data_IF_405544091935
#
_entry.id   IF_405544091935
#
_cell.length_a   1.000
_cell.length_b   1.000
_cell.length_c   1.000
_cell.angle_alpha   90.00
_cell.angle_beta   90.00
_cell.angle_gamma   90.00
#
_symmetry.space_group_name_H-M   'P 1'
#
loop_
_entity.id
_entity.type
_entity.pdbx_description
1 polymer ?
#
# COMPACT_ATOMS: atom_id res chain seq x y z
N UNK A 1 39.40 -5.67 -7.26
CA UNK A 1 38.10 -5.08 -7.67
C UNK A 1 37.62 -6.68 -7.97
N UNK A 2 38.31 -7.54 -8.06
CA UNK A 2 37.78 -9.28 -7.87
C UNK A 2 37.00 -10.08 -7.10
N UNK A 3 37.17 -9.80 -5.76
CA UNK A 3 36.87 -11.01 -4.72
C UNK A 3 35.54 -10.36 -4.42
N UNK A 4 35.14 -8.53 -4.77
CA UNK A 4 34.00 -8.26 -3.72
C UNK A 4 32.62 -8.49 -5.02
N UNK A 5 33.34 -8.28 -5.95
CA UNK A 5 32.33 -8.23 -7.23
C UNK A 5 31.39 -10.00 -6.99
N UNK A 6 32.72 -10.95 -6.96
CA UNK A 6 32.17 -12.27 -7.23
C UNK A 6 31.33 -12.99 -5.87
N UNK A 7 31.70 -12.48 -4.69
CA UNK A 7 30.65 -12.59 -2.97
C UNK A 7 29.54 -11.71 -3.34
N UNK A 8 29.00 -10.19 -4.29
CA UNK A 8 27.66 -10.04 -4.81
C UNK A 8 26.89 -10.79 -5.49
N UNK A 9 27.68 -11.33 -6.77
CA UNK A 9 27.01 -12.55 -7.11
C UNK A 9 26.76 -13.44 -6.84
N UNK A 10 27.56 -14.04 -5.80
CA UNK A 10 26.87 -15.72 -5.38
C UNK A 10 26.11 -15.43 -4.13
N UNK A 11 25.86 -14.03 -3.91
CA UNK A 11 24.51 -13.70 -2.90
C UNK A 11 23.57 -14.09 -3.40
N UNK A 12 22.78 -14.86 -2.60
CA UNK A 12 21.04 -15.47 -3.28
C UNK A 12 20.28 -13.63 -3.54
N UNK A 13 21.20 -12.70 -3.52
CA UNK A 13 20.42 -11.12 -3.83
C UNK A 13 21.56 -10.40 -5.00
N UNK A 14 22.26 -11.66 -5.36
CA UNK A 14 23.31 -11.05 -6.96
C UNK A 14 21.92 -10.35 -7.92
N UNK A 15 21.00 -11.06 -8.33
CA UNK A 15 20.48 -10.26 -9.01
C UNK A 15 19.04 -9.18 -9.10
N UNK A 16 19.11 -8.89 -7.50
CA UNK A 16 18.01 -7.92 -7.07
C UNK A 16 19.06 -6.41 -7.61
N UNK A 17 18.41 -5.97 -8.25
CA UNK A 17 18.28 -3.92 -8.63
C UNK A 17 18.35 -3.33 -7.24
N UNK A 18 18.33 -3.78 -6.14
CA UNK A 18 18.00 -2.70 -4.78
C UNK A 18 19.30 -2.86 -4.18
N UNK A 19 20.26 -2.27 -3.93
CA UNK A 19 21.74 -1.88 -3.89
C UNK A 19 21.71 -2.32 -2.16
N UNK A 20 22.67 -2.89 -1.46
CA UNK A 20 22.60 -3.33 -0.31
C UNK A 20 22.87 -2.04 0.59
N UNK A 21 23.36 -1.04 0.34
CA UNK A 21 23.67 0.03 0.77
C UNK A 21 22.26 0.69 1.93
N UNK A 22 21.87 0.72 3.17
CA UNK A 22 21.00 1.46 4.15
C UNK A 22 21.78 3.50 4.08
N UNK A 23 20.60 3.81 3.45
CA UNK A 23 20.65 5.55 3.52
C UNK A 23 19.49 6.29 4.14
N UNK A 24 20.45 7.37 4.40
CA UNK A 24 19.01 8.60 5.19
C UNK A 24 19.27 9.28 4.26
N UNK A 25 17.74 10.45 4.32
CA UNK A 25 17.00 11.06 3.45
C UNK A 25 18.27 12.21 2.92
N UNK A 26 19.66 12.44 4.06
CA UNK A 26 20.64 13.63 3.96
C UNK A 26 21.28 13.05 2.85
N UNK A 27 21.36 12.07 2.17
CA UNK A 27 22.72 11.14 1.57
C UNK A 27 22.53 11.91 -0.27
N UNK A 28 23.39 12.10 -0.76
CA UNK A 28 23.82 12.73 -1.95
C UNK A 28 23.65 11.63 -2.70
N UNK A 29 22.46 11.61 -4.15
CA UNK A 29 22.47 11.02 -4.84
C UNK A 29 22.62 11.95 -6.45
N UNK A 30 23.19 10.62 -6.90
CA UNK A 30 22.48 11.28 -8.65
C UNK A 30 21.80 10.69 -9.03
N UNK A 31 21.38 11.36 -9.43
CA UNK A 31 20.17 11.18 -10.72
C UNK A 31 19.09 12.59 -11.33
N UNK A 32 18.84 12.30 -12.58
CA UNK A 32 17.61 12.64 -13.30
C UNK A 32 16.94 12.12 -14.16
N UNK A 33 15.55 11.77 -14.05
CA UNK A 33 14.53 11.89 -15.24
C UNK A 33 14.05 12.60 -16.00
N UNK A 34 14.23 12.62 -16.93
CA UNK A 34 13.70 13.49 -17.95
C UNK A 34 13.46 13.40 -19.41
N UNK A 35 12.24 14.19 -19.80
CA UNK A 35 11.80 14.06 -20.99
C UNK A 35 13.58 14.00 -22.05
N UNK A 36 13.34 13.04 -23.04
CA UNK A 36 14.48 13.62 -24.33
C UNK A 36 15.67 12.59 -23.47
N UNK A 37 15.85 12.05 -22.05
CA UNK A 37 16.97 11.11 -22.28
C UNK A 37 16.40 10.00 -22.76
N UNK A 38 17.60 9.02 -23.11
CA UNK A 38 17.68 7.63 -23.86
C UNK A 38 17.00 6.41 -23.50
N UNK A 39 16.85 6.19 -22.12
CA UNK A 39 16.19 5.30 -21.59
C UNK A 39 14.42 6.09 -21.17
N UNK A 40 13.90 6.90 -22.31
CA UNK A 40 12.73 7.38 -21.90
C UNK A 40 11.63 6.54 -21.91
N UNK A 41 10.87 6.24 -21.54
CA UNK A 41 9.12 5.34 -20.88
C UNK A 41 10.27 3.58 -20.86
N UNK A 42 11.53 3.26 -20.38
CA UNK A 42 12.41 2.57 -20.62
C UNK A 42 11.47 1.33 -19.05
N UNK A 43 11.31 1.85 -17.67
CA UNK A 43 10.67 1.63 -16.60
C UNK A 43 9.85 1.23 -17.01
N UNK A 44 8.48 1.89 -17.88
CA UNK A 44 7.37 1.44 -17.97
C UNK A 44 7.30 0.11 -18.73
N UNK A 45 8.01 0.17 -19.86
CA UNK A 45 7.48 -0.91 -20.99
C UNK A 45 7.29 -2.28 -20.10
N UNK A 46 8.24 -2.55 -18.76
CA UNK A 46 8.00 -4.01 -17.99
C UNK A 46 7.70 -3.29 -16.55
N UNK A 47 6.28 -3.57 -16.18
CA UNK A 47 6.05 -3.08 -14.99
C UNK A 47 5.94 -4.51 -13.89
N UNK A 48 6.31 -4.17 -12.60
CA UNK A 48 5.87 -5.18 -11.35
C UNK A 48 6.10 -4.11 -10.34
N UNK A 49 4.65 -3.54 -10.25
CA UNK A 49 4.65 -2.48 -9.07
C UNK A 49 3.30 -2.61 -8.68
N UNK A 50 3.39 -2.83 -7.24
CA UNK A 50 3.17 -2.63 -6.15
C UNK A 50 2.68 -1.39 -5.77
N UNK A 51 0.69 -1.43 -5.26
CA UNK A 51 0.48 0.22 -4.76
C UNK A 51 -0.13 -0.25 -3.60
N UNK A 52 -0.20 0.93 -3.37
CA UNK A 52 -0.53 1.43 -1.76
C UNK A 52 -2.12 2.03 -1.74
N UNK A 53 -2.79 2.09 -0.43
CA UNK A 53 -4.23 2.74 -0.71
C UNK A 53 -4.38 3.80 -1.31
N UNK A 54 -3.36 5.00 -1.15
CA UNK A 54 -3.20 6.09 -1.90
C UNK A 54 -2.77 6.09 -2.75
N UNK A 55 -2.49 5.24 -3.54
CA UNK A 55 -2.10 5.20 -4.58
C UNK A 55 -3.26 5.15 -5.84
N UNK A 56 -4.54 3.86 -4.58
CA UNK A 56 -5.85 3.39 -5.49
C UNK A 56 -6.63 4.80 -5.21
N UNK A 57 -6.68 5.30 -4.39
CA UNK A 57 -7.52 6.24 -4.23
C UNK A 57 -7.00 7.43 -5.36
N UNK A 58 -5.81 7.98 -5.26
CA UNK A 58 -5.79 9.14 -6.28
C UNK A 58 -5.86 8.89 -7.98
N UNK A 59 -5.18 7.77 -7.99
CA UNK A 59 -5.93 7.16 -9.33
C UNK A 59 -6.98 6.96 -10.01
N UNK A 60 -7.71 6.21 -9.06
CA UNK A 60 -9.14 6.15 -9.27
C UNK A 60 -9.93 7.33 -9.49
N UNK A 61 -9.30 8.76 -8.64
CA UNK A 61 -10.15 9.79 -8.87
C UNK A 61 -9.63 10.47 -9.97
N UNK A 62 -8.26 10.41 -10.38
CA UNK A 62 -8.11 10.85 -11.50
C UNK A 62 -8.80 10.34 -12.72
N UNK A 63 -9.18 9.24 -12.55
CA UNK A 63 -9.68 8.81 -13.78
C UNK A 63 -10.92 9.02 -13.86
N UNK A 64 -11.33 9.28 -12.86
CA UNK A 64 -13.10 9.88 -12.68
C UNK A 64 -13.40 8.34 -12.37
N UNK A 65 -13.01 7.42 -12.04
CA UNK A 65 -14.05 6.04 -11.57
C UNK A 65 -14.18 5.32 -9.83
N UNK A 66 -14.51 4.59 -9.62
CA UNK A 66 -14.55 4.00 -8.40
C UNK A 66 -13.72 3.07 -7.96
N UNK A 67 -12.93 3.07 -6.68
CA UNK A 67 -11.88 2.51 -6.40
C UNK A 67 -12.71 0.83 -6.60
N UNK A 68 -13.37 0.41 -6.53
CA UNK A 68 -14.42 -1.13 -7.56
C UNK A 68 -13.31 -0.81 -8.73
N UNK A 69 -13.82 -0.31 -9.50
CA UNK A 69 -13.78 -0.06 -10.81
C UNK A 69 -12.21 -0.02 -11.02
N UNK A 70 -11.61 0.51 -10.65
CA UNK A 70 -9.99 0.73 -10.23
C UNK A 70 -9.37 -0.40 -10.50
N UNK A 71 -10.12 -1.35 -9.37
CA UNK A 71 -9.13 -2.58 -8.85
C UNK A 71 -9.83 -3.82 -9.97
N UNK A 72 -10.87 -3.95 -10.77
CA UNK A 72 -10.80 -4.59 -11.66
C UNK A 72 -10.35 -4.98 -13.13
N UNK A 73 -10.17 -3.31 -13.63
CA UNK A 73 -9.63 -2.93 -15.11
C UNK A 73 -7.71 -2.71 -14.58
N UNK A 74 -7.50 -2.34 -13.36
CA UNK A 74 -5.89 -1.93 -13.38
C UNK A 74 -5.32 -2.86 -12.36
N UNK A 75 -5.75 -3.81 -11.55
CA UNK A 75 -4.91 -5.06 -10.51
C UNK A 75 -4.97 -5.86 -10.64
N UNK A 76 -3.99 -6.69 -9.63
CA UNK A 76 -4.07 -8.01 -9.50
C UNK A 76 -3.59 -8.09 -8.31
N UNK A 77 -4.59 -8.60 -6.88
CA UNK A 77 -4.04 -9.41 -6.05
C UNK A 77 -2.96 -10.34 -6.04
N UNK A 78 -2.01 -10.06 -4.97
CA UNK A 78 -1.35 -11.04 -4.42
C UNK A 78 -0.65 -11.38 -2.96
N UNK A 79 -0.50 -12.91 -2.71
CA UNK A 79 -0.13 -12.94 -1.01
C UNK A 79 0.76 -11.98 -0.51
N UNK A 80 1.09 -10.96 0.24
CA UNK A 80 2.44 -10.56 0.54
C UNK A 80 3.07 -11.44 1.58
N UNK A 81 2.68 -12.34 1.93
CA UNK A 81 3.17 -13.12 2.73
C UNK A 81 2.29 -14.66 2.86
N UNK A 82 2.92 -16.06 2.96
CA UNK A 82 1.83 -16.88 2.73
C UNK A 82 1.11 -16.79 3.54
N UNK A 83 -0.04 -17.13 3.34
CA UNK A 83 -1.42 -17.28 4.09
C UNK A 83 -1.67 -15.80 4.85
N UNK A 84 -1.19 -14.21 4.16
CA UNK A 84 -0.53 -13.68 4.74
C UNK A 84 -2.37 -12.33 4.12
N UNK A 85 -1.82 -11.45 4.23
CA UNK A 85 -2.73 -10.16 4.05
C UNK A 85 -2.52 -9.93 2.26
N UNK A 86 -3.52 -9.53 1.65
CA UNK A 86 -3.19 -9.16 0.12
C UNK A 86 -2.76 -7.84 0.22
N UNK A 87 -1.89 -7.77 -1.02
CA UNK A 87 -1.45 -6.55 -1.66
C UNK A 87 -1.60 -6.95 -3.24
N UNK A 88 -1.82 -5.33 -4.16
CA UNK A 88 -1.99 -5.49 -5.06
C UNK A 88 -1.24 -4.91 -5.84
N UNK A 89 -0.68 -5.14 -6.72
CA UNK A 89 -0.07 -4.33 -8.16
C UNK A 89 -0.32 -3.97 -9.10
N UNK A 90 -0.21 -3.50 -10.17
CA UNK A 90 -0.41 -2.82 -11.47
C UNK A 90 -0.72 -4.06 -12.40
N UNK A 91 -1.90 -3.99 -13.31
CA UNK A 91 -1.63 -4.48 -13.89
C UNK A 91 -1.61 -4.18 -15.62
N UNK A 92 -0.95 -5.16 -16.32
CA UNK A 92 -0.01 -4.75 -17.42
C UNK A 92 -1.02 -4.54 -18.77
N UNK A 93 -0.66 -3.91 -19.61
CA UNK A 93 -1.04 -4.45 -20.70
C UNK A 93 -1.69 -5.91 -20.99
N UNK A 94 -3.08 -5.99 -21.85
CA UNK A 94 -3.39 -7.44 -22.01
C UNK A 94 -1.98 -8.34 -22.86
N UNK A 95 -1.78 -9.24 -22.56
CA UNK A 95 -0.54 -10.32 -23.34
C UNK A 95 0.80 -9.34 -23.68
N UNK A 96 0.92 -8.74 -22.60
CA UNK A 96 2.51 -7.86 -22.61
C UNK A 96 2.63 -7.74 -21.08
N UNK A 97 3.93 -6.81 -20.89
CA UNK A 97 4.33 -6.32 -19.10
C UNK A 97 4.32 -5.00 -19.36
N UNK A 98 4.08 -3.99 -20.26
CA UNK A 98 4.28 -2.51 -20.47
C UNK A 98 2.59 -1.69 -19.45
N UNK A 99 3.28 -0.78 -18.97
CA UNK A 99 1.75 -0.01 -18.24
C UNK A 99 0.89 0.38 -18.95
N UNK A 100 -0.33 0.18 -18.72
CA UNK A 100 -1.39 0.63 -19.30
C UNK A 100 -1.78 1.96 -19.45
N UNK A 101 -0.80 2.94 -18.55
CA UNK A 101 -0.65 4.78 -18.94
C UNK A 101 0.49 5.31 -19.69
N UNK A 102 1.25 4.00 -19.74
CA UNK A 102 2.23 4.44 -20.31
C UNK A 102 2.03 4.94 -22.55
N UNK A 103 2.60 5.64 -22.61
CA UNK A 103 2.24 6.40 -23.83
C UNK A 103 3.45 7.08 -24.32
N UNK A 104 3.66 6.91 -26.30
CA UNK A 104 5.29 7.91 -26.09
C UNK A 104 5.36 9.32 -25.80
N UNK A 105 5.03 9.93 -25.43
CA UNK A 105 4.86 11.30 -25.07
C UNK A 105 5.73 10.82 -23.28
N UNK A 106 5.22 9.92 -22.34
CA UNK A 106 5.37 10.08 -20.78
C UNK A 106 3.86 9.04 -20.59
N UNK A 107 3.87 9.07 -19.26
CA UNK A 107 2.92 9.07 -18.64
C UNK A 107 1.82 9.47 -18.03
N UNK A 108 0.59 9.20 -18.91
CA UNK A 108 -1.04 9.64 -18.79
C UNK A 108 -1.15 10.68 -17.33
N UNK A 109 -0.80 9.50 -16.52
CA UNK A 109 -1.10 10.03 -14.72
C UNK A 109 0.16 10.31 -14.08
N UNK A 110 0.98 11.18 -14.96
CA UNK A 110 2.32 11.09 -13.99
C UNK A 110 2.03 11.84 -13.22
N UNK A 111 1.25 13.49 -12.64
CA UNK A 111 0.96 13.94 -12.02
C UNK A 111 0.05 13.09 -10.53
N UNK A 112 -0.31 11.92 -10.93
CA UNK A 112 -0.45 11.05 -9.60
C UNK A 112 -0.27 9.97 -10.29
N UNK A 113 0.74 9.45 -10.75
CA UNK A 113 1.72 8.48 -10.53
C UNK A 113 2.04 7.65 -8.89
N UNK A 114 2.15 6.52 -9.12
CA UNK A 114 2.14 5.20 -7.71
C UNK A 114 3.39 5.96 -7.05
N UNK A 115 3.30 5.72 -5.90
CA UNK A 115 4.37 6.06 -4.70
C UNK A 115 5.69 5.22 -5.17
N UNK A 116 5.49 3.72 -5.76
CA UNK A 116 7.03 3.34 -5.83
C UNK A 116 7.57 4.05 -6.95
N UNK A 117 6.51 4.38 -8.33
CA UNK A 117 7.53 5.50 -9.39
C UNK A 117 7.63 6.53 -9.21
N UNK A 118 7.39 6.87 -7.84
CA UNK A 118 7.66 8.88 -7.46
C UNK A 118 8.69 8.57 -6.45
N UNK A 119 9.17 7.49 -6.15
CA UNK A 119 10.46 6.54 -5.16
C UNK A 119 11.57 6.78 -5.86
N UNK A 120 11.28 5.79 -7.17
CA UNK A 120 12.18 4.94 -8.19
C UNK A 120 13.39 6.62 -8.53
N UNK A 121 14.44 6.61 -8.61
CA UNK A 121 15.59 5.19 -8.14
C UNK A 121 15.81 5.31 -6.72
N UNK A 122 15.02 5.30 -5.42
CA UNK A 122 14.86 5.03 -4.34
C UNK A 122 14.07 4.26 -3.72
N UNK A 123 14.17 3.47 -3.36
CA UNK A 123 13.24 2.47 -2.38
C UNK A 123 13.24 2.81 -1.47
N UNK A 124 11.66 2.94 -0.82
CA UNK A 124 11.62 3.15 0.95
C UNK A 124 11.79 1.98 1.43
N UNK A 125 12.57 1.51 2.87
CA UNK A 125 12.53 0.41 3.34
C UNK A 125 11.91 0.96 4.84
N UNK A 126 10.56 0.42 5.04
CA UNK A 126 9.99 0.78 6.48
C UNK A 126 10.36 -0.50 7.32
N UNK A 127 11.65 0.11 8.54
CA UNK A 127 12.45 -0.79 9.50
C UNK A 127 11.48 -0.77 10.58
N UNK A 128 11.06 -1.73 11.68
CA UNK A 128 11.24 -1.52 13.20
C UNK A 128 12.32 -2.24 13.58
N UNK A 129 13.14 -1.74 14.46
CA UNK A 129 13.72 -2.42 15.31
C UNK A 129 13.39 -2.99 16.29
N UNK A 130 13.76 -4.56 16.73
CA UNK A 130 13.50 -4.92 18.01
C UNK A 130 12.74 -4.64 19.17
N UNK A 131 14.05 -3.47 19.33
CA UNK A 131 14.04 -2.32 21.03
C UNK A 131 13.25 -1.13 20.60
N UNK A 132 12.59 -0.98 19.46
CA UNK A 132 12.03 0.22 18.75
C UNK A 132 10.64 0.51 19.12
N UNK A 133 10.05 1.28 19.28
CA UNK A 133 8.18 1.43 19.39
C UNK A 133 7.98 2.39 17.92
N UNK A 134 9.04 2.74 17.39
CA UNK A 134 9.13 3.87 16.36
C UNK A 134 9.54 3.03 15.03
N UNK A 135 8.83 3.66 14.30
CA UNK A 135 9.25 3.08 12.13
C UNK A 135 10.09 4.21 12.06
N UNK A 136 11.62 3.74 11.20
CA UNK A 136 12.50 4.44 11.21
C UNK A 136 12.34 3.93 9.29
N UNK A 137 12.61 5.28 8.42
CA UNK A 137 12.52 5.55 7.08
C UNK A 137 14.09 5.43 6.75
N UNK A 138 13.96 4.08 6.32
CA UNK A 138 15.99 4.00 5.74
C UNK A 138 15.27 4.12 4.27
N UNK A 139 16.01 3.96 3.32
CA UNK A 139 16.63 4.29 1.85
C UNK A 139 17.85 3.22 1.15
N UNK A 140 17.24 2.65 -0.09
CA UNK A 140 18.17 2.04 -0.99
C UNK A 140 17.98 2.62 -2.19
N UNK A 141 19.62 2.30 -2.92
CA UNK A 141 19.35 2.69 -4.29
C UNK A 141 18.79 1.73 -4.60
N UNK A 142 17.76 1.82 -6.10
CA UNK A 142 17.72 0.96 -7.11
C UNK A 142 18.17 1.26 -8.39
N UNK A 143 19.18 0.33 -8.70
CA UNK A 143 20.16 0.50 -10.10
C UNK A 143 19.31 -0.61 -10.92
N UNK A 144 19.16 -0.04 -11.72
CA UNK A 144 19.00 -1.41 -13.06
C UNK A 144 19.67 -0.85 -14.35
N UNK A 145 19.60 -2.02 -15.41
CA UNK A 145 20.97 -1.39 -16.42
C UNK A 145 20.19 -0.53 -17.43
N UNK A 146 19.00 -0.37 -17.57
CA UNK A 146 18.04 0.32 -18.76
C UNK A 146 18.19 1.50 -18.13
N UNK A 147 18.43 1.91 -16.52
CA UNK A 147 18.04 3.50 -16.09
C UNK A 147 19.27 4.04 -15.96
N UNK A 148 19.21 5.01 -17.29
CA UNK A 148 20.45 5.77 -17.59
C UNK A 148 20.53 7.34 -16.71
N UNK A 149 19.54 7.21 -16.25
CA UNK A 149 18.95 8.37 -15.24
C UNK A 149 20.15 8.61 -14.05
N UNK A 150 20.78 7.68 -13.57
CA UNK A 150 21.89 7.30 -12.77
C UNK A 150 22.94 8.19 -13.23
N UNK A 151 23.06 8.16 -15.07
CA UNK A 151 24.60 8.87 -15.69
C UNK A 151 24.28 9.88 -15.78
N UNK A 152 23.28 11.13 -15.37
CA UNK A 152 22.94 12.41 -15.70
C UNK A 152 23.52 13.37 -14.42
N UNK A 153 24.14 14.68 -14.63
CA UNK A 153 25.21 15.22 -13.74
C UNK A 153 24.47 15.86 -12.55
N UNK A 154 23.03 15.68 -12.46
CA UNK A 154 21.86 16.35 -11.40
C UNK A 154 22.29 15.22 -10.15
N UNK A 155 23.27 16.36 -9.08
CA UNK A 155 23.21 15.59 -7.50
C UNK A 155 22.20 16.39 -7.14
N UNK A 156 21.53 15.72 -5.70
CA UNK A 156 20.57 16.33 -4.86
C UNK A 156 20.79 15.24 -3.67
N UNK A 157 20.23 15.77 -2.24
CA UNK A 157 19.82 15.04 -1.74
C UNK A 157 18.36 13.84 -1.82
N UNK A 158 18.01 12.97 -0.88
CA UNK A 158 17.04 12.41 -0.78
C UNK A 158 15.98 12.55 -0.76
N UNK A 159 15.91 13.88 0.03
CA UNK A 159 14.48 14.98 1.24
C UNK A 159 14.55 15.52 0.10
N UNK A 160 15.72 16.25 -0.83
CA UNK A 160 15.08 17.17 -2.25
C UNK A 160 14.65 16.55 -3.01
N UNK A 161 15.12 14.88 -3.49
CA UNK A 161 14.24 14.40 -4.39
C UNK A 161 13.27 13.87 -4.37
N UNK A 162 12.58 13.35 -2.73
CA UNK A 162 11.66 13.15 -2.22
C UNK A 162 10.08 14.19 -2.68
N UNK A 163 11.04 15.30 -1.98
CA UNK A 163 10.29 16.95 -2.17
C UNK A 163 9.70 16.92 -3.50
N UNK A 164 11.12 16.98 -4.91
CA UNK A 164 10.64 17.08 -6.35
C UNK A 164 9.90 16.40 -6.54
N UNK A 165 9.36 14.92 -5.98
CA UNK A 165 8.56 13.83 -6.63
C UNK A 165 7.16 14.30 -6.05
N UNK A 166 7.28 15.08 -5.38
CA UNK A 166 5.92 15.32 -4.44
C UNK A 166 5.23 14.00 -3.77
N UNK A 167 6.42 13.53 -2.91
CA UNK A 167 6.31 12.19 -2.24
C UNK A 167 6.11 12.23 -1.24
N UNK A 168 5.89 13.12 -0.29
CA UNK A 168 5.78 13.59 1.31
C UNK A 168 4.49 13.54 1.45
N UNK A 169 3.68 14.12 0.83
CA UNK A 169 2.06 13.44 1.06
C UNK A 169 1.97 12.61 0.92
N UNK A 170 2.10 11.15 -0.21
CA UNK A 170 2.06 9.89 -0.36
C UNK A 170 2.22 9.67 1.04
N UNK A 171 3.33 9.74 1.77
CA UNK A 171 3.81 9.33 2.21
C UNK A 171 3.03 9.68 3.81
N UNK A 172 2.93 10.80 4.36
CA UNK A 172 2.18 11.00 5.06
C UNK A 172 0.73 10.10 5.56
N UNK A 173 -0.40 10.51 4.29
CA UNK A 173 -1.32 9.52 4.05
C UNK A 173 -1.10 8.04 3.67
N UNK A 174 -0.17 7.14 3.32
CA UNK A 174 0.17 6.19 3.44
C UNK A 174 0.66 5.58 4.79
N UNK A 175 1.04 6.33 5.75
CA UNK A 175 2.37 5.83 7.35
C UNK A 175 1.39 4.94 7.71
N UNK A 176 0.10 5.37 8.36
CA UNK A 176 -0.76 4.01 9.00
C UNK A 176 -1.02 2.76 7.69
N UNK A 177 -0.86 2.63 7.18
CA UNK A 177 -1.27 1.45 6.36
C UNK A 177 0.36 0.75 6.54
N UNK A 178 1.47 1.62 5.82
CA UNK A 178 2.93 1.02 6.31
C UNK A 178 2.68 0.10 7.64
N UNK A 179 2.49 0.97 9.06
CA UNK A 179 2.59 0.31 9.92
C UNK A 179 1.65 -0.98 10.39
N UNK A 180 0.65 -0.76 9.84
CA UNK A 180 -0.48 -1.97 9.54
C UNK A 180 0.54 -3.12 9.48
N UNK A 181 0.75 -3.10 7.95
CA UNK A 181 1.98 -4.26 7.11
C UNK A 181 3.05 -4.27 7.97
N UNK A 182 3.57 -3.50 8.51
CA UNK A 182 4.81 -3.76 8.91
C UNK A 182 4.60 -4.89 10.62
N UNK A 183 2.98 -4.38 11.08
CA UNK A 183 3.02 -4.70 11.84
C UNK A 183 2.30 -6.57 11.93
N UNK A 184 1.85 -6.53 11.06
CA UNK A 184 1.32 -7.50 10.68
C UNK A 184 2.58 -8.82 9.94
N UNK A 185 3.47 -8.32 9.61
CA UNK A 185 4.29 -9.11 8.70
C UNK A 185 5.78 -9.34 10.05
N UNK A 186 5.84 -8.38 11.31
CA UNK A 186 6.46 -8.95 12.14
C UNK A 186 5.28 -9.69 13.48
N UNK A 187 4.28 -9.69 13.27
CA UNK A 187 3.38 -10.70 14.51
C UNK A 187 4.24 -12.13 14.28
N UNK A 188 4.00 -11.99 15.32
CA UNK A 188 4.70 -14.22 15.76
C UNK A 188 3.41 -14.55 15.48
N UNK A 189 3.58 -15.90 15.74
CA UNK A 189 2.38 -16.95 15.86
C UNK A 189 0.89 -16.97 16.39
N UNK A 190 1.32 -16.10 17.74
CA UNK A 190 0.38 -15.35 18.53
C UNK A 190 -0.61 -14.85 18.04
N UNK A 191 -0.73 -13.80 17.15
CA UNK A 191 -1.87 -13.54 16.74
C UNK A 191 -2.45 -14.30 15.40
N UNK A 192 -1.64 -15.12 15.63
CA UNK A 192 -2.85 -16.58 14.18
C UNK A 192 -2.84 -15.79 12.77
N UNK A 193 -3.19 -17.26 12.15
CA UNK A 193 -3.46 -16.59 10.77
C UNK A 193 -5.05 -16.01 10.58
N UNK A 194 -5.24 -14.99 9.75
CA UNK A 194 -6.38 -14.07 9.29
C UNK A 194 -7.41 -15.49 8.84
N UNK A 195 -8.82 -15.08 9.09
CA UNK A 195 -9.68 -15.75 8.80
C UNK A 195 -9.95 -14.86 6.99
N UNK A 196 -10.69 -15.66 6.38
CA UNK A 196 -11.11 -15.34 4.75
C UNK A 196 -11.89 -14.22 5.00
N UNK A 197 -12.49 -13.72 6.07
CA UNK A 197 -13.26 -12.82 6.39
C UNK A 197 -12.31 -11.44 6.84
N UNK A 198 -11.55 -11.78 7.19
CA UNK A 198 -10.84 -10.92 8.56
C UNK A 198 -9.69 -10.26 6.81
N UNK A 199 -8.90 -11.35 5.50
CA UNK A 199 -8.80 -10.80 4.51
C UNK A 199 -9.61 -9.95 3.38
N UNK A 200 -10.73 -10.63 3.35
CA UNK A 200 -11.78 -10.18 2.85
C UNK A 200 -12.00 -8.36 2.95
N UNK A 201 -11.54 -8.35 4.42
CA UNK A 201 -12.37 -6.62 5.31
C UNK A 201 -10.94 -6.05 4.93
N UNK A 202 -9.54 -6.77 5.13
CA UNK A 202 -8.60 -5.99 4.99
C UNK A 202 -8.32 -5.52 3.81
N UNK A 203 -9.02 -6.32 2.60
CA UNK A 203 -9.03 -5.86 1.06
C UNK A 203 -9.68 -4.43 0.94
N UNK A 204 -11.10 -5.04 1.23
CA UNK A 204 -12.05 -4.31 1.25
C UNK A 204 -11.59 -2.32 2.03
N UNK A 205 -11.09 -2.47 3.27
CA UNK A 205 -10.51 -1.39 3.67
C UNK A 205 -9.52 -0.59 3.52
N UNK A 206 -8.43 -1.39 3.28
CA UNK A 206 -7.35 -0.95 2.44
C UNK A 206 -7.30 -0.26 1.05
N UNK A 207 -7.98 -0.92 -0.04
CA UNK A 207 -8.21 -0.86 -1.60
C UNK A 207 -9.32 -0.37 -2.20
N UNK A 208 -10.42 -1.19 -1.66
CA UNK A 208 -11.45 -0.29 -1.71
C UNK A 208 -12.73 0.40 -1.26
N UNK A 209 -11.99 1.43 -1.19
CA UNK A 209 -12.14 2.39 -0.64
C UNK A 209 -14.19 3.11 -0.57
N UNK A 210 -14.46 3.19 -1.64
CA UNK A 210 -15.80 2.95 -2.00
C UNK A 210 -16.67 2.22 -1.30
N UNK A 211 -16.27 1.04 -1.50
CA UNK A 211 -17.25 -0.15 -0.93
C UNK A 211 -17.23 -0.03 0.58
N UNK A 212 -15.62 0.50 1.39
CA UNK A 212 -15.70 0.29 2.62
C UNK A 212 -16.22 1.70 3.45
N UNK A 213 -16.50 3.14 2.32
CA UNK A 213 -17.95 3.95 2.64
C UNK A 213 -19.08 2.97 2.92
N UNK A 214 -19.35 2.46 2.09
CA UNK A 214 -20.82 1.62 2.57
C UNK A 214 -20.85 1.03 3.57
N UNK A 215 -19.85 0.30 3.86
CA UNK A 215 -19.68 -0.67 5.39
C UNK A 215 -19.98 0.41 6.07
N UNK A 216 -19.03 1.59 6.70
CA UNK A 216 -19.30 2.57 7.22
C UNK A 216 -20.27 2.97 7.96
N UNK A 217 -21.16 3.31 6.51
CA UNK A 217 -22.49 3.77 6.47
C UNK A 217 -23.71 2.91 6.79
N UNK A 218 -23.09 1.74 6.93
CA UNK A 218 -24.20 0.73 7.36
C UNK A 218 -24.80 1.08 8.60
N UNK A 219 -26.45 0.19 9.02
CA UNK A 219 -26.82 0.21 10.17
C UNK A 219 -25.95 -1.02 11.11
N UNK A 220 -25.66 -1.74 10.88
CA UNK A 220 -24.76 -3.13 11.38
C UNK A 220 -23.93 -2.35 12.28
N UNK A 221 -22.64 -1.70 11.04
CA UNK A 221 -21.92 -0.37 11.98
C UNK A 221 -22.18 0.32 12.70
N UNK A 222 -23.09 1.01 12.67
CA UNK A 222 -23.55 1.96 13.77
C UNK A 222 -23.90 1.25 15.32
N UNK A 223 -24.81 0.25 14.68
CA UNK A 223 -24.64 -0.67 16.10
C UNK A 223 -23.88 -1.34 16.76
N UNK A 224 -23.19 -1.22 15.83
CA UNK A 224 -21.48 -1.54 16.85
C UNK A 224 -20.45 -0.68 17.47
N UNK A 225 -19.84 -0.05 16.51
CA UNK A 225 -19.27 1.30 17.05
C UNK A 225 -19.61 2.57 17.19
N UNK A 226 -19.09 2.88 18.16
CA UNK A 226 -20.26 4.86 19.18
C UNK A 226 -19.51 5.50 18.56
N UNK A 227 -19.57 6.14 17.68
CA UNK A 227 -18.97 6.79 16.73
C UNK A 227 -19.71 8.31 16.85
N UNK A 228 -18.96 9.43 17.15
CA UNK A 228 -20.05 10.70 16.77
C UNK A 228 -20.72 10.88 15.88
N UNK A 229 -21.78 11.71 15.52
CA UNK A 229 -22.93 11.81 14.12
C UNK A 229 -21.64 12.85 13.53
N UNK A 230 -21.04 14.12 14.15
CA UNK A 230 -20.17 14.81 13.20
C UNK A 230 -18.76 13.98 13.07
N UNK A 231 -18.23 13.13 14.19
CA UNK A 231 -17.11 12.91 13.23
C UNK A 231 -17.53 11.48 12.07
N UNK A 232 -18.61 10.81 11.82
CA UNK A 232 -19.19 10.43 11.62
C UNK A 232 -19.35 10.79 9.72
N UNK A 233 -19.77 12.33 10.09
CA UNK A 233 -20.28 12.77 8.56
C UNK A 233 -18.96 13.57 8.04
N UNK A 234 -17.38 13.61 9.18
CA UNK A 234 -16.34 14.04 8.31
C UNK A 234 -15.51 12.78 7.80
N UNK A 235 -15.78 11.81 8.20
CA UNK A 235 -15.06 10.50 7.45
C UNK A 235 -16.02 9.95 6.14
N UNK A 236 -17.46 10.11 6.35
CA UNK A 236 -18.04 9.87 4.85
C UNK A 236 -18.41 11.23 3.92
N UNK A 237 -17.81 12.02 3.80
CA UNK A 237 -17.35 13.23 3.11
C UNK A 237 -16.09 13.38 2.87
N UNK A 238 -15.27 12.71 3.47
CA UNK A 238 -13.72 13.14 2.94
C UNK A 238 -13.10 11.50 2.58
N UNK A 239 -12.12 11.55 1.38
CA UNK A 239 -11.52 10.86 1.40
C UNK A 239 -10.98 10.33 2.20
N UNK A 240 -9.94 11.15 2.17
CA UNK A 240 -8.66 11.21 2.97
C UNK A 240 -8.89 10.55 4.78
N UNK A 241 -10.04 11.46 4.91
CA UNK A 241 -10.52 10.83 6.57
C UNK A 241 -11.16 9.70 6.44
N UNK A 242 -11.83 9.32 5.59
CA UNK A 242 -12.44 7.99 5.55
C UNK A 242 -11.16 6.86 5.43
N UNK A 243 -10.26 7.04 4.34
CA UNK A 243 -8.81 6.30 4.64
C UNK A 243 -7.83 5.98 5.79
N UNK A 244 -7.75 7.44 6.75
CA UNK A 244 -7.21 6.96 7.54
C UNK A 244 -7.95 6.58 8.71
N UNK A 245 -9.33 6.73 8.34
CA UNK A 245 -10.44 5.78 9.56
C UNK A 245 -10.31 4.66 9.27
N UNK A 246 -10.29 3.48 7.86
CA UNK A 246 -9.94 2.45 7.77
C UNK A 246 -8.91 1.94 8.25
N UNK A 247 -7.46 2.84 8.60
CA UNK A 247 -6.60 2.10 9.19
C UNK A 247 -6.64 2.09 10.77
N UNK A 248 -7.18 2.78 11.55
CA UNK A 248 -7.76 3.47 12.82
C UNK A 248 -8.39 2.21 13.05
N UNK A 249 -9.72 2.11 12.23
CA UNK A 249 -9.99 0.82 12.09
C UNK A 249 -9.62 -0.58 12.36
N UNK A 250 -9.11 -0.87 10.80
CA UNK A 250 -7.95 -2.21 10.93
C UNK A 250 -7.32 -2.39 12.16
N UNK A 251 -6.75 -1.52 12.78
CA UNK A 251 -5.72 -1.40 14.02
C UNK A 251 -6.52 -1.99 14.95
N UNK A 252 -7.92 -2.20 15.10
CA UNK A 252 -9.14 -2.46 16.36
C UNK A 252 -9.50 -4.05 15.80
N UNK A 253 -10.02 -4.21 14.84
CA UNK A 253 -10.54 -5.95 14.28
C UNK A 253 -9.09 -6.15 13.97
N UNK A 254 -8.22 -6.32 13.64
CA UNK A 254 -6.89 -7.48 13.12
C UNK A 254 -5.81 -7.32 14.27
N UNK A 255 -6.03 -6.43 15.36
CA UNK A 255 -4.55 -6.33 16.21
C UNK A 255 -5.36 -6.29 17.93
N UNK A 256 -6.47 -6.15 17.89
CA UNK A 256 -7.54 -6.00 19.25
C UNK A 256 -6.98 -4.55 20.15
N UNK A 257 -6.37 -3.49 19.00
CA UNK A 257 -5.90 -2.14 19.84
C UNK A 257 -7.62 -1.43 20.45
N UNK A 258 -8.08 -1.30 21.24
CA UNK A 258 -9.31 -0.43 21.48
C UNK A 258 -9.06 1.05 20.68
N UNK A 259 -9.27 1.20 19.82
CA UNK A 259 -9.12 2.72 18.76
C UNK A 259 -10.52 3.34 18.81
N UNK A 260 -11.83 2.37 18.69
CA UNK A 260 -12.90 2.81 18.41
C UNK A 260 -13.79 2.44 19.70
N UNK A 261 -14.75 3.23 19.71
CA UNK A 261 -15.14 3.06 21.22
C UNK A 261 -16.48 1.89 20.45
N UNK A 262 -17.02 1.07 21.46
CA UNK A 262 -17.80 0.17 21.12
C UNK A 262 -19.34 0.27 22.25
N UNK A 263 -20.20 -0.07 21.49
CA UNK A 263 -21.39 0.62 22.15
C UNK A 263 -21.69 -0.83 23.44
N UNK A 264 -21.77 -0.41 24.03
CA UNK A 264 -22.11 -1.71 25.17
C UNK A 264 -22.72 -2.62 25.27
N UNK A 265 -23.42 -3.03 24.85
CA UNK A 265 -24.26 -4.21 24.07
C UNK A 265 -23.98 -5.04 22.67
N UNK A 266 -22.98 -4.26 21.80
CA UNK A 266 -22.59 -4.58 20.61
C UNK A 266 -22.17 -6.32 20.82
N UNK A 267 -21.30 -6.83 21.91
CA UNK A 267 -20.83 -8.04 21.80
C UNK A 267 -22.25 -8.59 22.48
N UNK A 268 -23.44 -8.42 22.85
CA UNK A 268 -24.47 -9.49 22.79
C UNK A 268 -25.60 -9.49 21.87
N UNK A 269 -25.08 -8.35 20.45
CA UNK A 269 -26.00 -8.22 20.00
C UNK A 269 -25.26 -9.22 18.56
N UNK A 270 -23.92 -9.05 18.70
CA UNK A 270 -23.30 -10.08 18.32
C UNK A 270 -23.14 -11.88 18.24
N UNK A 271 -23.71 -11.95 19.75
CA UNK A 271 -23.74 -12.95 20.19
C UNK A 271 -24.94 -13.85 19.72
N UNK A 272 -26.06 -12.83 19.73
CA UNK A 272 -27.50 -12.66 19.33
C UNK A 272 -27.51 -13.27 18.00
N UNK A 273 -26.92 -12.63 16.74
CA UNK A 273 -26.69 -12.74 15.13
C UNK A 273 -26.26 -14.37 15.38
N UNK A 274 -25.21 -14.10 15.80
CA UNK A 274 -24.69 -16.03 15.62
C UNK A 274 -25.52 -16.33 15.67
N UNK A 275 -26.16 -16.90 17.24
CA UNK A 275 -26.95 -18.21 17.53
C UNK A 275 -28.02 -17.97 16.40
N UNK A 276 -28.75 -16.57 16.11
CA UNK A 276 -29.70 -16.83 15.02
C UNK A 276 -29.03 -17.40 13.74
N UNK A 277 -27.84 -17.08 13.21
CA UNK A 277 -27.31 -17.57 11.56
C UNK A 277 -27.18 -19.04 12.04
N UNK A 278 -26.14 -19.66 13.14
CA UNK A 278 -26.17 -20.73 13.24
C UNK A 278 -27.62 -21.65 13.48
N UNK A 279 -28.33 -21.24 14.24
CA UNK A 279 -29.99 -21.79 13.78
C UNK A 279 -30.87 -22.09 12.61
N UNK A 280 -30.61 -20.97 11.65
CA UNK A 280 -30.86 -20.75 10.46
C UNK A 280 -30.07 -21.55 9.29
N UNK A 281 -29.11 -21.81 9.70
CA UNK A 281 -27.90 -22.92 8.62
C UNK A 281 -27.67 -24.60 9.26
N UNK A 282 -28.79 -24.28 10.21
CA UNK A 282 -28.75 -26.09 10.78
C UNK A 282 -30.03 -26.62 10.03
N UNK A 283 -31.07 -25.76 9.82
CA UNK A 283 -32.47 -26.16 9.13
C UNK A 283 -32.75 -26.36 8.11
N UNK A 284 -31.19 -26.53 7.17
CA UNK A 284 -30.92 -27.10 5.50
C UNK A 284 -30.81 -28.21 5.44
N UNK A 285 -30.90 -28.84 6.36
CA UNK A 285 -30.63 -30.52 6.79
C UNK A 285 -31.62 -31.64 6.78
N UNK A 286 -32.56 -30.90 6.36
CA UNK A 286 -33.85 -32.09 6.03
C UNK A 286 -34.41 -32.39 5.25
#
# INVERSE_FOLDING_TARGET
MDKLTNLISESPFGGSPVMPELLEGSATIQFQCRKGIDCWNACCSNIDISLTPVDVLRLSRRLGISTTEFLQQYTYPYEMEPNGIAGIKFKPVENGSACQFMRPEGCEVYSDRPTACRYYPVALLSMRRSDEFTDRQSFAMVKESHCHGHFEPRKLTIDEYRQDQGIIEYDEQGRGWRQLVLKKKSSGPTVGTPSKRSLQLWFMACYDLDRFRAFVASDPFSETYDIPDAELQEILLDDNNLMQFAFRFLRQVMFAEETIKMKADAFDKRLARKKERDAASGDSSE
#
